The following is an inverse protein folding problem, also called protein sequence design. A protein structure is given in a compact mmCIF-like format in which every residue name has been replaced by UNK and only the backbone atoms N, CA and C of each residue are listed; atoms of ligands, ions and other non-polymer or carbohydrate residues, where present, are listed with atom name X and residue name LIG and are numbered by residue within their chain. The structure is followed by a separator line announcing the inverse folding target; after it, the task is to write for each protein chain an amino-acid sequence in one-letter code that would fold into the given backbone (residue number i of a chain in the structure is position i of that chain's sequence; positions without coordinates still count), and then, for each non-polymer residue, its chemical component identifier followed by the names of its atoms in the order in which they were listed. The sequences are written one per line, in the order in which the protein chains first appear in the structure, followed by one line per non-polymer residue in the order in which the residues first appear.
data_IF_044890094864
#
_entry.id   IF_044890094864
#
_cell.length_a   1.000
_cell.length_b   1.000
_cell.length_c   1.000
_cell.angle_alpha   90.00
_cell.angle_beta   90.00
_cell.angle_gamma   90.00
#
_symmetry.space_group_name_H-M   'P 1'
#
loop_
_entity.id
_entity.type
_entity.pdbx_description
1 polymer ?
#
# COMPACT_ATOMS: atom_id res chain seq x y z
N UNK A 1 2.68 5.59 -3.59
CA UNK A 1 3.12 5.72 -2.14
C UNK A 1 3.74 4.52 -2.60
N UNK A 2 5.09 4.69 -2.06
CA UNK A 2 6.16 3.80 -1.49
C UNK A 2 6.84 3.93 -0.23
N UNK A 3 6.38 3.62 1.09
CA UNK A 3 6.64 4.35 2.06
C UNK A 3 8.15 3.25 2.84
N UNK A 4 8.64 4.20 3.75
CA UNK A 4 9.77 2.96 4.23
C UNK A 4 9.25 2.19 4.98
N UNK A 5 9.88 1.01 4.92
CA UNK A 5 9.80 -0.05 6.08
C UNK A 5 9.42 0.41 7.63
N UNK A 6 11.13 1.30 8.12
CA UNK A 6 11.58 1.23 8.94
C UNK A 6 12.60 3.10 8.54
N UNK A 7 11.94 3.85 9.79
CA UNK A 7 13.07 4.80 9.73
C UNK A 7 12.71 5.59 11.11
N UNK A 8 13.67 6.11 11.82
CA UNK A 8 13.52 7.46 13.06
C UNK A 8 13.52 8.73 12.57
N UNK A 9 12.62 9.39 13.01
CA UNK A 9 12.22 10.92 13.23
C UNK A 9 13.10 11.37 14.12
N UNK A 10 13.57 12.92 14.01
CA UNK A 10 14.46 13.56 14.31
C UNK A 10 14.38 13.85 16.28
N UNK A 11 12.87 13.39 16.59
CA UNK A 11 13.09 13.50 18.09
C UNK A 11 13.20 12.08 18.64
N UNK A 12 13.46 10.94 18.34
CA UNK A 12 13.74 9.92 18.40
C UNK A 12 12.83 8.98 18.10
N UNK A 13 11.31 9.82 16.91
CA UNK A 13 10.25 8.61 16.79
C UNK A 13 10.80 7.52 16.01
N UNK A 14 10.15 6.18 16.34
CA UNK A 14 10.46 5.21 15.67
C UNK A 14 9.10 5.12 14.56
N UNK A 15 9.41 5.21 13.59
CA UNK A 15 8.44 4.36 12.54
C UNK A 15 8.60 3.36 11.71
N UNK A 16 7.54 2.54 11.77
CA UNK A 16 7.62 1.13 11.61
C UNK A 16 6.46 0.90 10.45
N UNK A 17 6.61 0.40 9.21
CA UNK A 17 5.41 0.49 8.29
C UNK A 17 3.90 -0.43 8.58
N UNK A 18 4.30 -1.47 9.44
CA UNK A 18 3.37 -2.53 9.58
C UNK A 18 2.46 -2.02 10.47
N UNK A 19 2.90 -0.69 11.67
CA UNK A 19 2.17 -0.18 12.77
C UNK A 19 1.27 1.22 11.96
N UNK A 20 2.02 1.89 10.92
CA UNK A 20 1.52 3.29 10.62
C UNK A 20 1.30 3.23 9.36
N UNK A 21 0.94 2.20 8.58
CA UNK A 21 0.39 1.92 7.45
C UNK A 21 -0.80 2.39 7.45
N UNK A 22 -1.80 1.96 7.80
CA UNK A 22 -3.17 2.31 8.05
C UNK A 22 -3.55 3.55 8.41
N UNK A 23 -2.74 4.48 9.12
CA UNK A 23 -2.95 6.08 9.55
C UNK A 23 -2.37 6.49 8.20
N UNK A 24 -1.00 6.71 7.56
CA UNK A 24 -0.68 7.52 5.86
C UNK A 24 -1.73 6.82 5.15
N UNK A 25 -2.05 5.85 5.16
CA UNK A 25 -3.56 6.00 3.92
C UNK A 25 -4.67 6.69 4.04
N UNK A 26 -5.07 6.50 5.79
CA UNK A 26 -6.34 7.27 5.50
C UNK A 26 -5.82 8.95 5.72
N UNK A 27 -4.47 9.26 6.05
CA UNK A 27 -3.92 10.37 5.69
C UNK A 27 -4.15 11.01 4.30
N UNK A 28 -3.65 10.47 3.40
CA UNK A 28 -3.24 10.33 2.22
C UNK A 28 -5.21 10.54 1.19
N UNK A 29 -5.93 9.69 1.47
CA UNK A 29 -7.50 9.53 1.22
C UNK A 29 -8.02 10.83 1.75
N UNK A 30 -7.06 11.90 2.70
CA UNK A 30 -8.48 13.23 2.71
C UNK A 30 -7.47 14.09 2.02
N UNK A 31 -6.56 13.74 1.01
CA UNK A 31 -5.85 15.32 0.23
C UNK A 31 -6.20 14.68 -1.61
N UNK A 32 -6.23 13.04 -1.45
CA UNK A 32 -7.31 13.18 -2.88
C UNK A 32 -7.90 13.84 -3.35
N UNK A 33 -7.98 14.00 -4.77
CA UNK A 33 -8.97 14.52 -5.54
C UNK A 33 -9.89 14.13 -5.58
N UNK A 34 -10.56 15.22 -5.66
CA UNK A 34 -12.58 13.97 -6.34
C UNK A 34 -12.32 13.85 -7.05
N UNK A 35 -11.85 14.06 -7.86
CA UNK A 35 -11.56 13.39 -9.74
C UNK A 35 -10.48 12.46 -9.85
N UNK A 36 -9.66 12.30 -8.80
CA UNK A 36 -8.54 11.17 -8.29
C UNK A 36 -8.93 9.96 -9.47
N UNK A 37 -7.67 9.24 -10.13
CA UNK A 37 -8.20 8.21 -11.12
C UNK A 37 -7.58 7.09 -10.69
N UNK A 38 -6.31 7.21 -9.76
CA UNK A 38 -6.26 5.94 -9.45
C UNK A 38 -5.26 6.32 -7.90
N UNK A 39 -5.04 5.32 -6.85
CA UNK A 39 -3.94 5.36 -5.85
C UNK A 39 -3.55 3.92 -5.64
N UNK A 40 -1.80 4.29 -5.98
CA UNK A 40 -1.00 3.04 -5.62
C UNK A 40 0.03 2.97 -4.68
N UNK A 41 0.02 1.51 -3.51
CA UNK A 41 0.92 1.47 -2.66
C UNK A 41 1.95 0.12 -3.27
N UNK A 42 2.43 0.52 -2.76
CA UNK A 42 4.16 -0.50 -2.90
C UNK A 42 4.38 -0.77 -1.65
N UNK A 43 4.50 -1.96 -0.74
CA UNK A 43 4.95 -2.42 0.27
C UNK A 43 6.13 -3.83 -0.17
N UNK A 44 7.25 -3.68 0.76
CA UNK A 44 8.68 -4.28 0.89
C UNK A 44 8.81 -5.16 1.99
N UNK A 45 7.66 -4.51 3.21
CA UNK A 45 7.97 -4.87 4.35
C UNK A 45 7.74 -6.36 4.46
N UNK A 46 8.15 -7.17 5.08
CA UNK A 46 7.75 -8.71 5.43
C UNK A 46 6.37 -8.72 6.28
N UNK A 47 5.23 -9.16 6.34
CA UNK A 47 4.37 -9.29 7.31
C UNK A 47 3.00 -8.27 6.42
N UNK A 48 3.09 -7.60 5.32
CA UNK A 48 2.01 -7.07 5.02
C UNK A 48 1.91 -7.98 3.50
N UNK A 49 1.08 -8.78 3.71
CA UNK A 49 0.71 -9.18 2.50
C UNK A 49 -0.33 -8.35 1.88
N UNK A 50 -0.70 -8.84 0.24
CA UNK A 50 -1.73 -8.04 -0.69
C UNK A 50 -2.67 -8.10 -0.01
N UNK A 51 -3.70 -9.12 0.86
CA UNK A 51 -5.02 -8.90 1.07
C UNK A 51 -4.93 -7.68 2.32
N UNK A 52 -3.99 -7.25 3.03
CA UNK A 52 -3.97 -6.92 4.05
C UNK A 52 -3.93 -5.09 3.19
N UNK A 53 -3.06 -5.06 2.41
CA UNK A 53 -3.60 -4.03 1.08
C UNK A 53 -4.90 -3.57 0.75
N UNK A 54 -5.49 -4.44 0.15
CA UNK A 54 -6.52 -4.48 -0.35
C UNK A 54 -7.52 -4.41 0.97
N UNK A 55 -7.74 -4.28 1.92
CA UNK A 55 -8.53 -3.87 2.96
C UNK A 55 -8.59 -2.73 3.15
N UNK A 56 -7.13 -1.98 3.56
CA UNK A 56 -6.37 -1.27 3.81
C UNK A 56 -7.07 -0.25 2.96
N UNK A 57 -7.05 0.01 1.60
CA UNK A 57 -7.81 0.81 0.65
C UNK A 57 -9.28 0.54 0.18
N UNK A 58 -9.51 -0.40 0.39
CA UNK A 58 -11.45 -0.32 0.43
C UNK A 58 -11.68 0.30 1.86
N UNK A 59 -11.50 -0.11 2.70
CA UNK A 59 -11.71 0.66 4.23
C UNK A 59 -11.82 2.40 4.21
N UNK A 60 -9.98 2.68 3.50
CA UNK A 60 -9.70 3.91 3.39
C UNK A 60 -10.11 4.57 2.51
N UNK A 61 -10.10 4.29 1.41
CA UNK A 61 -10.55 4.80 0.01
C UNK A 61 -11.70 4.54 -0.46
N UNK A 62 -12.01 3.48 -1.18
CA UNK A 62 -13.02 3.10 -1.63
C UNK A 62 -14.61 3.24 -1.19
N UNK A 63 -14.73 3.21 0.25
CA UNK A 63 -15.78 3.59 0.88
C UNK A 63 -15.76 5.44 0.72
N UNK A 64 -15.15 5.93 0.40
CA UNK A 64 -15.71 7.44 0.57
C UNK A 64 -15.53 7.68 -1.44
N UNK A 65 -14.63 7.31 -1.98
CA UNK A 65 -14.80 7.62 -3.26
C UNK A 65 -15.43 6.17 -4.26
N UNK A 66 -15.69 5.28 -3.79
CA UNK A 66 -16.71 4.49 -4.91
C UNK A 66 -14.87 4.19 -5.90
N UNK A 67 -15.20 3.60 -6.27
CA UNK A 67 -14.17 2.53 -7.43
C UNK A 67 -14.13 1.20 -6.72
N UNK A 68 -13.18 0.28 -7.16
CA UNK A 68 -12.52 -1.13 -7.53
C UNK A 68 -10.92 -0.99 -6.60
N UNK A 69 -10.66 -1.88 -5.90
CA UNK A 69 -9.25 -2.26 -5.04
C UNK A 69 -9.08 -3.55 -5.71
N UNK A 70 -7.51 -4.01 -5.80
CA UNK A 70 -7.16 -4.81 -6.38
C UNK A 70 -5.77 -4.83 -5.49
N UNK A 71 -5.08 -6.15 -4.89
CA UNK A 71 -3.80 -6.40 -4.69
C UNK A 71 -2.85 -7.50 -5.14
N UNK A 72 -1.97 -7.47 -5.21
CA UNK A 72 -0.96 -8.63 -5.82
C UNK A 72 0.51 -8.17 -5.03
N UNK A 73 1.05 -9.69 -5.22
CA UNK A 73 2.25 -9.87 -4.79
C UNK A 73 3.62 -9.16 -6.39
N UNK A 74 4.83 -8.26 -5.31
CA UNK A 74 5.38 -8.13 -6.49
C UNK A 74 6.43 -8.98 -6.37
N UNK A 75 6.66 -9.72 -7.69
CA UNK A 75 7.57 -10.91 -7.96
C UNK A 75 8.86 -10.76 -9.03
N UNK A 76 9.72 -10.86 -9.09
CA UNK A 76 10.55 -11.14 -10.04
C UNK A 76 10.52 -12.37 -10.73
N UNK A 77 10.96 -12.39 -12.00
CA UNK A 77 11.08 -13.81 -12.65
C UNK A 77 12.72 -14.37 -12.18
N UNK A 78 12.11 -15.63 -12.08
CA UNK A 78 14.07 -16.10 -12.40
C UNK A 78 14.22 -17.08 -13.12
N UNK A 79 15.11 -16.98 -14.09
CA UNK A 79 16.11 -17.57 -15.27
C UNK A 79 15.79 -18.83 -14.81
N UNK A 80 15.94 -19.87 -13.75
CA UNK A 80 16.00 -21.19 -13.70
C UNK A 80 14.36 -21.47 -13.27
N UNK A 81 13.02 -20.87 -13.52
CA UNK A 81 11.64 -21.19 -13.65
C UNK A 81 11.27 -20.24 -12.29
N UNK A 82 9.81 -20.00 -12.40
CA UNK A 82 9.51 -19.92 -10.92
C UNK A 82 9.70 -18.16 -10.96
N UNK A 83 9.31 -17.36 -9.53
CA UNK A 83 9.54 -16.37 -9.14
C UNK A 83 10.22 -15.94 -7.70
N UNK A 84 10.57 -15.00 -7.89
CA UNK A 84 11.56 -14.35 -6.37
C UNK A 84 10.14 -12.94 -5.82
N UNK A 85 9.73 -13.28 -4.63
CA UNK A 85 9.15 -12.98 -4.07
C UNK A 85 9.54 -11.52 -3.51
N UNK A 86 9.14 -9.98 -3.81
CA UNK A 86 9.57 -8.77 -3.46
C UNK A 86 8.88 -7.85 -2.15
N UNK A 87 7.56 -8.03 -2.41
CA UNK A 87 6.57 -7.48 -1.98
C UNK A 87 5.33 -7.81 -2.78
N UNK A 88 4.25 -6.21 -2.00
CA UNK A 88 3.12 -6.16 -2.14
C UNK A 88 2.91 -4.75 -3.02
N UNK A 89 1.77 -4.94 -3.84
CA UNK A 89 1.00 -3.50 -4.57
C UNK A 89 -0.42 -3.71 -4.34
N UNK A 90 -1.01 -2.47 -3.49
CA UNK A 90 -2.18 -2.31 -3.53
C UNK A 90 -2.43 -1.33 -4.25
N UNK A 91 -3.91 -1.64 -5.24
CA UNK A 91 -4.23 -0.18 -6.22
C UNK A 91 -5.65 -0.19 -5.95
N UNK A 92 -6.06 1.04 -5.89
CA UNK A 92 -7.36 1.73 -6.17
C UNK A 92 -7.66 2.55 -7.28
N UNK A 93 -8.28 2.32 -7.83
CA UNK A 93 -9.00 2.67 -9.23
C UNK A 93 -10.60 3.24 -9.39
N UNK A 94 -10.65 4.65 -10.23
CA UNK A 94 -12.07 4.74 -10.39
C UNK A 94 -12.31 3.80 -11.12
N UNK A 95 -14.02 3.34 -11.21
CA UNK A 95 -14.23 2.25 -12.01
C UNK A 95 -14.47 2.66 -13.18
#
# INVERSE_FOLDING_TARGET
MDPPSYGRGPGGEVWKLENELYGLVSACEKVLADDALFMLINSYTTGLQPAVLNNMLTMAVARTHGGSVTADEIVLPVTAGGVLPCGASGRWFRA
#
